data_IF_683421745156
#
_entry.id   IF_683421745156
#
_cell.length_a   1.000
_cell.length_b   1.000
_cell.length_c   1.000
_cell.angle_alpha   90.00
_cell.angle_beta   90.00
_cell.angle_gamma   90.00
#
_symmetry.space_group_name_H-M   'P 1'
#
loop_
_entity.id
_entity.type
_entity.pdbx_description
1 polymer ?
#
# COMPACT_ATOMS: atom_id res chain seq x y z
N UNK A 1 -1.14 -18.18 -3.30
CA UNK A 1 -0.17 -18.88 -1.95
C UNK A 1 -0.92 -18.19 -0.77
N UNK A 2 -1.41 -18.71 0.51
CA UNK A 2 -1.36 -18.11 1.79
C UNK A 2 0.05 -18.07 2.36
N UNK A 3 0.42 -16.92 2.43
CA UNK A 3 1.51 -16.63 2.68
C UNK A 3 1.48 -17.12 4.52
N UNK A 4 2.63 -18.14 4.83
CA UNK A 4 2.14 -18.44 6.43
C UNK A 4 3.23 -17.07 6.94
N UNK A 5 2.24 -16.06 7.31
CA UNK A 5 2.97 -14.98 8.47
C UNK A 5 3.15 -15.36 10.03
N UNK A 6 2.32 -16.11 9.97
CA UNK A 6 2.14 -17.07 11.49
C UNK A 6 3.82 -17.48 11.77
N UNK A 7 4.85 -17.79 10.77
CA UNK A 7 6.24 -18.32 10.92
C UNK A 7 6.84 -17.19 11.32
N UNK A 8 6.68 -15.69 11.15
CA UNK A 8 8.09 -14.39 11.46
C UNK A 8 7.19 -14.54 13.03
N UNK A 9 8.30 -14.61 14.13
CA UNK A 9 7.93 -14.11 15.25
C UNK A 9 9.00 -13.07 15.73
N UNK A 10 8.46 -12.25 16.64
CA UNK A 10 9.31 -11.00 16.99
C UNK A 10 10.59 -11.25 17.56
N UNK A 11 11.92 -10.55 17.43
CA UNK A 11 12.56 -11.17 18.36
C UNK A 11 13.96 -9.66 17.93
N UNK A 12 15.07 -9.80 19.27
CA UNK A 12 15.53 -8.77 19.38
C UNK A 12 17.06 -8.81 19.40
N UNK A 13 17.24 -10.63 18.74
CA UNK A 13 18.47 -10.94 18.83
C UNK A 13 18.86 -11.75 17.47
N UNK A 14 19.90 -11.71 16.73
CA UNK A 14 19.88 -12.37 15.46
C UNK A 14 20.86 -13.07 15.41
N UNK A 15 21.26 -14.49 15.33
CA UNK A 15 22.35 -15.22 15.63
C UNK A 15 23.19 -15.04 17.41
N UNK A 16 22.27 -14.80 18.11
CA UNK A 16 22.80 -14.35 19.36
C UNK A 16 23.77 -13.80 19.59
N UNK A 17 24.38 -13.37 18.33
CA UNK A 17 25.46 -12.15 18.95
C UNK A 17 25.26 -10.79 18.11
N UNK A 18 24.24 -10.34 17.26
CA UNK A 18 23.50 -9.35 16.71
C UNK A 18 22.25 -8.65 17.27
N UNK A 19 22.20 -7.40 17.86
CA UNK A 19 21.04 -7.37 18.52
C UNK A 19 20.22 -6.32 17.58
N UNK A 20 19.04 -5.93 17.82
CA UNK A 20 18.44 -5.50 16.95
C UNK A 20 19.01 -4.07 16.29
N UNK A 21 19.68 -3.34 18.06
CA UNK A 21 20.07 -1.90 17.13
C UNK A 21 21.56 -2.03 16.24
N UNK A 22 22.49 -3.12 16.19
CA UNK A 22 23.00 -3.77 15.36
C UNK A 22 22.81 -3.97 13.95
N UNK A 23 21.20 -4.16 13.83
CA UNK A 23 20.75 -4.64 12.53
C UNK A 23 20.17 -3.30 11.95
N UNK A 24 19.80 -2.28 12.80
CA UNK A 24 19.22 -1.34 12.56
C UNK A 24 20.34 -0.62 12.23
N UNK A 25 20.83 -0.20 12.88
CA UNK A 25 22.50 0.07 12.25
C UNK A 25 23.18 0.03 10.31
N UNK A 26 23.33 -1.19 10.74
CA UNK A 26 23.42 -1.69 8.99
C UNK A 26 22.73 -1.71 8.17
N UNK A 27 21.54 -1.27 8.32
CA UNK A 27 20.66 -0.83 7.32
C UNK A 27 21.01 0.73 6.67
N UNK A 28 20.51 1.41 8.23
CA UNK A 28 20.86 3.09 8.16
C UNK A 28 22.20 3.43 7.75
N UNK A 29 22.99 2.87 8.25
CA UNK A 29 24.82 2.96 8.20
C UNK A 29 25.35 2.71 6.89
N UNK A 30 25.05 1.59 6.80
CA UNK A 30 25.64 0.42 5.68
C UNK A 30 24.67 0.35 4.32
N UNK A 31 23.39 0.42 4.54
CA UNK A 31 22.22 -0.04 3.41
C UNK A 31 22.07 0.89 2.46
N UNK A 32 22.13 2.23 3.68
CA UNK A 32 21.22 3.63 2.68
C UNK A 32 22.40 4.16 2.68
N UNK A 33 23.71 3.83 3.11
CA UNK A 33 24.69 5.32 3.24
C UNK A 33 26.16 5.02 2.13
N UNK A 34 26.28 3.44 2.11
CA UNK A 34 27.44 3.27 2.17
C UNK A 34 27.25 3.12 0.39
N UNK A 35 27.56 4.28 -1.02
CA UNK A 35 27.19 4.69 -2.31
C UNK A 35 27.27 3.12 -2.91
N UNK A 36 28.55 2.52 -2.68
CA UNK A 36 28.65 0.78 -3.93
C UNK A 36 27.44 0.29 -3.68
N UNK A 37 26.69 0.08 -1.94
CA UNK A 37 25.67 -0.72 -1.42
C UNK A 37 24.06 0.22 -2.35
N UNK A 38 24.66 1.27 -2.05
CA UNK A 38 23.18 2.13 -2.08
C UNK A 38 22.83 1.50 -3.57
N UNK A 39 24.22 2.09 -4.74
CA UNK A 39 23.80 1.89 -5.85
C UNK A 39 23.40 0.71 -6.41
N UNK A 40 23.57 -0.50 -6.08
CA UNK A 40 23.78 -1.86 -5.96
C UNK A 40 22.38 -2.31 -5.96
N UNK A 41 22.11 -2.02 -4.62
CA UNK A 41 20.51 -3.03 -3.68
C UNK A 41 19.41 -1.73 -3.69
N UNK A 42 19.67 -0.73 -2.95
CA UNK A 42 18.48 0.45 -2.48
C UNK A 42 17.84 0.88 -4.10
N UNK A 43 18.92 1.18 -4.64
CA UNK A 43 18.08 2.12 -6.09
C UNK A 43 17.81 1.21 -6.70
N UNK A 44 18.39 0.15 -7.08
CA UNK A 44 17.75 -1.41 -7.75
C UNK A 44 15.99 -1.91 -7.05
N UNK A 45 16.25 -1.78 -5.89
CA UNK A 45 15.01 -2.24 -5.15
C UNK A 45 13.69 -0.58 -5.33
N UNK A 46 14.08 0.65 -5.08
CA UNK A 46 13.37 1.32 -5.82
C UNK A 46 13.11 1.54 -6.80
N UNK A 47 14.11 0.74 -7.85
CA UNK A 47 13.32 1.14 -9.21
C UNK A 47 12.41 -0.15 -10.05
N UNK A 48 11.61 -0.87 -8.61
CA UNK A 48 10.75 -1.96 -8.36
C UNK A 48 9.58 -1.11 -8.90
N UNK A 49 9.50 -0.32 -8.26
CA UNK A 49 8.08 0.90 -8.70
C UNK A 49 8.35 1.43 -10.20
N UNK A 50 8.03 0.23 -10.91
CA UNK A 50 8.02 0.80 -12.20
C UNK A 50 7.10 1.89 -12.78
N UNK A 51 6.29 2.33 -11.92
CA UNK A 51 5.58 3.66 -12.79
C UNK A 51 6.14 4.82 -11.78
N UNK A 52 7.21 4.88 -10.76
CA UNK A 52 7.21 5.87 -9.90
C UNK A 52 6.13 6.04 -8.52
N UNK A 53 4.98 5.57 -9.02
CA UNK A 53 4.07 5.11 -7.74
C UNK A 53 4.24 4.24 -6.61
N UNK A 54 3.62 4.82 -5.86
CA UNK A 54 3.72 3.87 -4.66
C UNK A 54 2.97 2.80 -4.70
N UNK A 55 3.39 1.45 -4.99
CA UNK A 55 2.63 -0.07 -4.64
C UNK A 55 1.49 -0.33 -3.66
N UNK A 56 1.35 0.73 -2.49
CA UNK A 56 0.73 0.57 -1.15
C UNK A 56 -1.11 1.05 -1.96
N UNK A 57 -0.85 2.47 -2.04
CA UNK A 57 -1.71 3.52 -1.99
C UNK A 57 -1.82 3.82 -3.91
N UNK A 58 -0.79 3.39 -4.98
CA UNK A 58 -1.25 3.67 -6.11
C UNK A 58 -1.10 5.06 -6.61
N UNK A 59 -0.96 6.12 -5.33
CA UNK A 59 -0.96 7.37 -5.68
C UNK A 59 0.51 8.31 -5.62
N UNK A 60 0.47 8.26 -4.41
CA UNK A 60 1.87 8.99 -4.07
C UNK A 60 3.35 8.26 -4.66
N UNK A 61 4.13 9.39 -4.58
CA UNK A 61 5.52 9.03 -5.50
C UNK A 61 6.51 8.20 -4.78
N UNK A 62 6.45 6.79 -5.54
CA UNK A 62 7.89 6.15 -4.36
C UNK A 62 9.02 6.90 -4.05
N UNK A 63 9.12 7.02 -2.40
CA UNK A 63 10.27 7.65 -2.38
C UNK A 63 11.60 6.91 -1.50
N UNK A 64 11.29 5.88 -0.93
CA UNK A 64 11.80 5.28 0.38
C UNK A 64 11.74 3.58 0.34
N UNK A 65 12.35 2.80 0.87
CA UNK A 65 12.27 1.39 0.82
C UNK A 65 11.82 1.68 2.61
N UNK A 66 10.38 1.19 2.38
CA UNK A 66 9.73 0.43 3.75
C UNK A 66 9.85 -0.92 4.18
N UNK A 67 10.58 -1.68 4.91
CA UNK A 67 9.84 -2.93 6.04
C UNK A 67 8.76 -3.59 5.74
N UNK A 68 8.54 -4.41 5.03
CA UNK A 68 6.67 -4.88 5.36
C UNK A 68 7.19 -5.54 6.84
N UNK A 69 8.23 -6.51 7.08
CA UNK A 69 8.27 -6.27 8.51
C UNK A 69 8.99 -5.87 8.93
N UNK A 70 8.43 -5.09 10.06
CA UNK A 70 9.49 -3.56 10.60
C UNK A 70 10.62 -4.14 11.10
N UNK A 71 11.66 -3.67 10.95
CA UNK A 71 13.41 -3.99 11.46
C UNK A 71 13.53 -3.94 12.89
N UNK A 72 12.61 -2.87 13.59
CA UNK A 72 12.79 -2.68 15.00
C UNK A 72 11.89 -4.19 15.47
N UNK A 73 11.22 -5.10 15.34
CA UNK A 73 10.57 -5.93 15.40
C UNK A 73 11.03 -7.46 14.93
N UNK A 74 11.45 -7.18 13.90
CA UNK A 74 12.24 -8.38 12.50
C UNK A 74 13.25 -8.27 12.41
N UNK A 75 14.96 -7.90 13.15
CA UNK A 75 15.88 -7.14 12.83
C UNK A 75 16.47 -8.46 11.99
N UNK A 76 16.26 -9.41 11.77
CA UNK A 76 16.63 -10.39 10.69
C UNK A 76 16.25 -9.99 9.61
N UNK A 77 15.28 -9.48 9.09
CA UNK A 77 15.12 -9.09 8.36
C UNK A 77 14.93 -7.70 7.70
N UNK A 78 15.87 -6.54 8.26
CA UNK A 78 16.45 -5.58 7.96
C UNK A 78 17.15 -5.04 6.74
N UNK A 79 17.48 -6.13 6.25
CA UNK A 79 18.53 -5.72 4.71
C UNK A 79 18.32 -6.73 3.93
N UNK A 80 16.67 -7.84 4.45
CA UNK A 80 16.58 -8.69 2.88
C UNK A 80 15.91 -8.07 2.14
N UNK A 81 16.18 -8.01 0.85
CA UNK A 81 14.93 -7.64 -0.39
C UNK A 81 13.58 -7.83 -0.16
N UNK A 82 13.39 -8.94 -0.30
CA UNK A 82 12.24 -9.51 0.21
C UNK A 82 11.28 -8.44 1.03
N UNK A 83 11.81 -8.41 1.89
CA UNK A 83 11.33 -7.23 3.03
C UNK A 83 11.58 -5.49 2.62
N UNK A 84 11.84 -5.15 1.52
CA UNK A 84 11.95 -4.10 1.65
C UNK A 84 11.49 -3.95 -0.04
N UNK A 85 10.02 -2.74 0.51
CA UNK A 85 9.32 -2.43 -0.43
C UNK A 85 9.35 -0.89 -0.62
N UNK A 86 9.67 -0.22 -2.23
CA UNK A 86 9.26 1.02 -2.32
C UNK A 86 8.14 1.67 -2.28
N UNK A 87 7.92 2.93 -1.58
CA UNK A 87 7.13 3.23 -1.12
C UNK A 87 6.63 4.90 -0.78
N UNK A 88 5.70 5.29 -0.72
CA UNK A 88 5.71 6.88 -0.62
C UNK A 88 5.60 7.14 1.19
N UNK A 89 6.40 8.30 1.44
CA UNK A 89 6.17 9.12 2.59
C UNK A 89 5.51 8.58 3.74
N UNK A 90 4.06 8.84 3.20
CA UNK A 90 2.73 8.49 4.04
C UNK A 90 2.47 7.40 3.94
N UNK A 91 3.05 6.75 3.17
CA UNK A 91 2.68 4.87 3.16
C UNK A 91 3.39 4.38 4.41
N UNK A 92 4.59 4.70 4.27
CA UNK A 92 6.21 4.64 5.39
C UNK A 92 5.09 4.97 6.51
N UNK A 93 5.06 6.03 6.80
CA UNK A 93 4.88 6.78 8.36
C UNK A 93 3.96 6.37 9.10
N UNK A 94 2.34 6.01 8.08
CA UNK A 94 1.43 5.26 8.60
C UNK A 94 1.86 3.86 8.82
N UNK A 95 2.26 3.11 8.20
CA UNK A 95 2.79 1.66 9.00
C UNK A 95 3.76 1.77 10.31
N UNK A 96 4.57 2.72 10.33
CA UNK A 96 5.52 2.88 11.46
C UNK A 96 5.68 1.30 11.84
N UNK A 97 6.39 0.94 13.17
CA UNK A 97 6.59 -0.31 13.85
C UNK A 97 5.11 -1.23 13.91
N UNK A 98 4.21 -1.45 12.96
CA UNK A 98 3.43 -1.85 13.03
C UNK A 98 3.98 -3.62 13.00
N UNK A 99 3.84 -4.12 14.31
CA UNK A 99 3.71 -6.10 14.11
C UNK A 99 2.25 -6.10 13.34
N UNK A 100 3.28 -7.32 12.80
CA UNK A 100 2.06 -8.23 11.88
C UNK A 100 1.21 -9.35 12.44
N UNK A 101 -0.05 -9.43 12.43
CA UNK A 101 -0.63 -10.13 13.16
C UNK A 101 -1.02 -10.73 11.48
N UNK A 102 -0.86 -12.17 12.29
CA UNK A 102 -1.06 -13.25 10.76
C UNK A 102 -2.59 -12.85 9.63
N UNK A 103 -3.88 -13.09 10.55
CA UNK A 103 -4.65 -13.43 9.68
C UNK A 103 -5.56 -11.94 9.56
N UNK A 104 -4.82 -10.66 9.59
CA UNK A 104 -5.33 -8.92 9.59
C UNK A 104 -3.47 -8.63 8.78
N UNK A 105 -2.81 -9.37 8.74
CA UNK A 105 -1.38 -8.14 7.73
C UNK A 105 -1.89 -7.66 6.87
N UNK A 106 -1.36 -6.54 6.71
CA UNK A 106 -2.05 -5.43 5.58
C UNK A 106 -1.48 -6.18 3.95
N UNK A 107 -1.82 -5.92 3.06
CA UNK A 107 -1.45 -6.66 1.67
C UNK A 107 0.44 -6.39 1.13
N UNK A 108 1.02 -7.71 0.89
CA UNK A 108 1.98 -7.36 0.31
C UNK A 108 1.92 -6.93 -1.44
N UNK A 109 2.92 -6.02 -1.70
CA UNK A 109 2.45 -5.54 -3.19
C UNK A 109 3.26 -6.45 -4.28
N UNK A 110 3.75 -7.11 -3.40
CA UNK A 110 4.47 -8.16 -4.58
C UNK A 110 3.95 -9.90 -4.06
N UNK A 111 3.58 -9.98 -3.16
CA UNK A 111 3.26 -11.69 -2.95
C UNK A 111 1.69 -11.98 -2.72
N UNK A 112 0.72 -10.75 -3.10
CA UNK A 112 -0.88 -11.22 -2.82
C UNK A 112 -1.12 -10.53 -3.87
N UNK A 113 -1.52 -11.49 -5.05
CA UNK A 113 -2.38 -11.05 -6.47
C UNK A 113 -3.93 -10.81 -5.64
N UNK A 114 -4.16 -9.62 -6.38
CA UNK A 114 -5.38 -9.16 -6.34
C UNK A 114 -6.07 -8.55 -7.30
N UNK A 115 -5.10 -7.80 -8.26
CA UNK A 115 -6.07 -7.90 -9.78
C UNK A 115 -6.65 -8.06 -10.31
N UNK A 116 -7.09 -9.32 -9.80
CA UNK A 116 -8.35 -10.16 -10.76
C UNK A 116 -9.31 -9.94 -9.61
N UNK A 117 -9.64 -9.74 -9.00
CA UNK A 117 -10.47 -9.22 -7.81
C UNK A 117 -10.88 -7.86 -7.78
N UNK A 118 -12.41 -7.83 -7.56
CA UNK A 118 -13.17 -6.45 -7.80
C UNK A 118 -13.70 -6.58 -5.97
N UNK A 119 -11.80 -6.00 -5.74
CA UNK A 119 -12.52 -6.16 -4.14
C UNK A 119 -12.91 -4.26 -3.63
N UNK A 120 -12.50 -3.51 -4.65
CA UNK A 120 -12.56 -2.26 -4.11
C UNK A 120 -13.76 -1.59 -4.79
N UNK A 121 -15.17 -1.17 -3.34
CA UNK A 121 -15.66 -0.16 -3.94
C UNK A 121 -15.65 1.02 -4.04
N UNK A 122 -16.33 1.59 -4.16
CA UNK A 122 -16.47 3.13 -4.51
C UNK A 122 -18.05 4.23 -4.79
N UNK A 123 -18.74 4.58 -4.02
CA UNK A 123 -19.70 5.10 -4.02
C UNK A 123 -19.79 6.77 -4.40
N UNK A 124 -21.00 7.56 -5.05
CA UNK A 124 -20.98 8.79 -4.78
C UNK A 124 -21.69 9.21 -3.46
N UNK A 125 -21.71 9.83 -2.85
CA UNK A 125 -22.56 10.02 -1.91
C UNK A 125 -23.17 11.49 -1.80
N UNK A 126 -23.93 11.78 -1.94
CA UNK A 126 -24.47 13.81 -1.86
C UNK A 126 -24.68 14.10 -0.41
N UNK A 127 -23.55 15.25 -0.26
CA UNK A 127 -23.85 15.71 0.76
C UNK A 127 -23.77 16.72 1.00
N UNK A 128 -24.74 18.13 2.28
CA UNK A 128 -25.12 19.33 1.85
C UNK A 128 -23.57 20.18 1.05
N UNK A 129 -22.10 19.54 0.87
CA UNK A 129 -21.21 20.89 0.25
C UNK A 129 -21.13 20.00 -0.85
N UNK A 130 -21.88 18.93 -1.68
CA UNK A 130 -21.20 18.14 -2.54
C UNK A 130 -21.19 17.02 -2.89
N UNK A 131 -20.71 16.27 -3.61
CA UNK A 131 -20.37 14.89 -4.13
C UNK A 131 -19.42 14.43 -3.76
N UNK A 132 -19.35 13.70 -2.38
CA UNK A 132 -18.14 12.93 -2.53
C UNK A 132 -18.03 11.53 -2.62
N UNK A 133 -16.61 10.86 -2.84
CA UNK A 133 -16.46 9.72 -2.96
C UNK A 133 -16.11 8.96 -1.71
N UNK A 134 -17.08 7.83 -1.72
CA UNK A 134 -16.36 6.88 -0.24
C UNK A 134 -15.63 5.77 -0.96
N UNK A 135 -14.96 5.10 -0.05
CA UNK A 135 -14.25 3.59 -0.62
C UNK A 135 -14.28 2.59 0.46
N UNK A 136 -14.79 1.48 -0.02
CA UNK A 136 -14.57 0.49 0.98
C UNK A 136 -14.16 -1.58 0.58
N UNK A 137 -14.08 -1.88 1.09
CA UNK A 137 -13.95 -3.18 0.70
C UNK A 137 -15.19 -3.83 0.60
N UNK A 138 -14.90 -4.42 -1.28
CA UNK A 138 -16.36 -5.52 -1.28
C UNK A 138 -16.78 -6.06 0.23
N UNK A 139 -17.79 -6.03 0.50
CA UNK A 139 -18.63 -6.72 1.01
C UNK A 139 -19.01 -8.69 0.61
N UNK A 140 -18.95 -8.64 -0.50
CA UNK A 140 -18.75 -9.98 -1.12
C UNK A 140 -17.99 -10.67 -0.71
N UNK A 141 -16.44 -10.02 -0.26
CA UNK A 141 -15.46 -11.04 0.11
C UNK A 141 -15.91 -11.10 1.48
N UNK A 142 -16.07 -10.35 2.17
CA UNK A 142 -16.44 -11.01 3.63
C UNK A 142 -17.33 -12.40 3.94
N UNK A 143 -17.98 -13.10 2.50
CA UNK A 143 -18.48 -14.23 2.68
C UNK A 143 -17.77 -15.33 1.76
N UNK A 144 -16.96 -15.00 0.76
CA UNK A 144 -16.40 -15.87 -0.33
C UNK A 144 -14.60 -16.41 0.41
N UNK A 145 -13.91 -14.91 1.28
CA UNK A 145 -13.11 -15.01 1.77
C UNK A 145 -13.16 -14.41 2.96
N UNK A 146 -13.05 -14.48 3.88
CA UNK A 146 -13.04 -13.80 5.11
C UNK A 146 -11.71 -13.38 5.52
N UNK A 147 -10.88 -14.41 5.24
CA UNK A 147 -9.26 -13.95 5.74
C UNK A 147 -8.78 -12.31 4.92
N UNK A 148 -8.89 -13.16 3.86
CA UNK A 148 -8.76 -11.71 2.39
C UNK A 148 -9.78 -10.20 2.54
N UNK A 149 -10.75 -10.71 3.22
CA UNK A 149 -11.61 -9.46 3.37
C UNK A 149 -11.22 -8.71 4.73
N UNK A 150 -10.90 -9.36 5.88
CA UNK A 150 -9.77 -8.58 6.92
C UNK A 150 -8.42 -8.15 6.22
N UNK A 151 -7.70 -8.70 5.69
CA UNK A 151 -6.44 -8.29 5.56
C UNK A 151 -6.98 -6.69 4.45
N UNK A 152 -7.52 -6.86 3.58
CA UNK A 152 -7.85 -5.75 2.87
C UNK A 152 -8.59 -4.27 3.93
N UNK A 153 -9.19 -4.33 3.76
CA UNK A 153 -9.59 -3.54 5.48
C UNK A 153 -8.42 -3.09 6.17
N UNK A 154 -7.44 -4.12 6.69
CA UNK A 154 -6.62 -3.83 7.62
C UNK A 154 -5.57 -3.13 6.40
N UNK A 155 -5.36 -2.92 5.10
CA UNK A 155 -4.85 -2.23 4.37
C UNK A 155 -5.09 -0.96 4.54
N UNK A 156 -6.82 -1.00 4.01
CA UNK A 156 -7.48 0.66 3.96
C UNK A 156 -7.40 1.21 5.36
N UNK A 157 -7.24 0.72 6.29
CA UNK A 157 -7.55 1.61 7.63
C UNK A 157 -6.03 1.88 7.81
N UNK A 158 -5.05 1.28 7.95
CA UNK A 158 -3.54 1.08 8.15
C UNK A 158 -3.19 2.13 7.21
N UNK A 159 -3.39 1.98 5.92
CA UNK A 159 -3.11 3.40 5.08
C UNK A 159 -3.84 4.55 4.72
N UNK A 160 -4.86 4.19 5.46
CA UNK A 160 -5.93 5.80 5.28
C UNK A 160 -6.58 5.80 3.95
N UNK A 161 -6.73 4.54 3.12
CA UNK A 161 -6.48 4.64 1.37
C UNK A 161 -8.01 5.22 1.40
N UNK A 162 -9.23 5.09 2.13
CA UNK A 162 -10.30 5.64 1.76
C UNK A 162 -10.18 7.25 1.88
N UNK A 163 -10.00 8.27 2.14
CA UNK A 163 -9.17 9.23 2.79
C UNK A 163 -8.70 9.44 1.73
N UNK A 164 -7.37 8.94 1.10
CA UNK A 164 -6.19 9.23 0.10
C UNK A 164 -7.19 9.04 -1.63
N UNK A 165 -7.95 8.45 -1.64
CA UNK A 165 -9.14 7.71 -2.74
C UNK A 165 -10.24 9.18 -3.07
N UNK A 166 -10.86 9.31 -1.74
CA UNK A 166 -11.71 10.20 -1.63
C UNK A 166 -11.39 11.84 -1.93
N UNK A 167 -9.85 11.88 -1.45
CA UNK A 167 -9.49 13.26 -2.23
C UNK A 167 -9.37 13.18 -3.53
N UNK A 168 -8.68 12.25 -4.09
CA UNK A 168 -8.50 11.77 -5.75
C UNK A 168 -9.44 12.09 -6.47
N UNK A 169 -10.66 10.98 -5.76
CA UNK A 169 -11.84 11.11 -6.78
C UNK A 169 -12.61 12.69 -6.63
N UNK A 170 -12.79 13.57 -5.57
CA UNK A 170 -13.35 14.34 -5.64
C UNK A 170 -12.58 15.51 -6.86
N UNK A 171 -11.26 15.71 -6.32
CA UNK A 171 -10.55 16.69 -7.37
C UNK A 171 -10.77 16.40 -9.12
N UNK A 172 -10.81 14.88 -9.44
CA UNK A 172 -10.58 14.16 -10.63
C UNK A 172 -12.62 14.63 -11.26
N UNK A 173 -13.54 14.27 -10.05
CA UNK A 173 -14.89 14.97 -10.61
C UNK A 173 -14.89 16.48 -10.37
N UNK A 174 -14.20 17.46 -9.54
CA UNK A 174 -14.49 18.91 -10.02
C UNK A 174 -13.99 19.01 -10.88
N UNK A 175 -12.94 18.82 -11.62
CA UNK A 175 -11.85 19.02 -12.75
C UNK A 175 -12.74 18.52 -14.33
N UNK A 176 -13.19 17.32 -14.44
CA UNK A 176 -13.67 17.12 -15.48
C UNK A 176 -15.24 17.09 -15.64
N UNK A 177 -16.23 17.17 -14.19
CA UNK A 177 -17.71 17.63 -14.09
C UNK A 177 -17.88 18.53 -15.50
N UNK A 178 -17.22 19.53 -15.52
CA UNK A 178 -17.98 20.72 -16.78
C UNK A 178 -17.84 19.67 -18.12
N UNK A 179 -16.95 19.03 -18.25
CA UNK A 179 -16.81 18.39 -19.29
C UNK A 179 -17.62 17.29 -19.96
N UNK A 180 -17.68 16.41 -19.06
CA UNK A 180 -19.06 15.49 -18.62
C UNK A 180 -20.58 15.94 -18.99
N UNK A 181 -20.78 17.01 -18.52
CA UNK A 181 -21.80 17.61 -18.49
C UNK A 181 -22.13 18.07 -19.66
N UNK A 182 -20.71 18.79 -20.26
CA UNK A 182 -20.96 19.13 -21.78
C UNK A 182 -21.29 17.77 -22.92
N UNK A 183 -20.61 16.86 -22.31
CA UNK A 183 -21.04 15.63 -23.36
C UNK A 183 -21.72 14.84 -22.78
N UNK A 184 -22.39 14.72 -21.33
CA UNK A 184 -24.23 14.46 -21.52
C UNK A 184 -24.92 15.39 -22.63
N UNK A 185 -24.94 16.59 -22.51
CA UNK A 185 -25.90 17.62 -23.66
C UNK A 185 -25.87 17.09 -25.13
N UNK A 186 -24.30 16.74 -25.71
CA UNK A 186 -24.36 16.52 -26.37
C UNK A 186 -24.64 14.95 -27.44
N UNK A 187 -24.50 13.93 -26.44
CA UNK A 187 -24.38 12.44 -26.99
C UNK A 187 -25.95 11.99 -26.15
N UNK A 188 -26.09 12.21 -25.19
CA UNK A 188 -27.40 11.75 -24.38
C UNK A 188 -26.89 10.35 -23.98
N UNK A 189 -27.41 9.95 -22.90
CA UNK A 189 -27.64 8.68 -21.75
C UNK A 189 -26.67 7.67 -22.86
N UNK A 190 -27.17 7.34 -23.73
CA UNK A 190 -27.44 5.84 -24.43
C UNK A 190 -25.84 5.84 -24.93
N UNK A 191 -25.12 6.85 -25.36
CA UNK A 191 -24.08 6.61 -25.74
C UNK A 191 -22.79 6.83 -24.68
N UNK A 192 -22.88 7.39 -23.39
CA UNK A 192 -21.79 7.30 -22.29
C UNK A 192 -21.76 6.20 -21.66
N UNK A 193 -22.52 5.40 -21.42
CA UNK A 193 -22.59 3.59 -21.80
C UNK A 193 -21.36 3.09 -22.28
N UNK A 194 -21.02 3.35 -23.47
CA UNK A 194 -19.96 2.80 -23.93
C UNK A 194 -18.45 3.18 -24.04
N UNK A 195 -18.75 4.16 -23.01
CA UNK A 195 -16.99 4.47 -23.12
C UNK A 195 -16.54 3.90 -21.37
#
# INVERSE_FOLDING_TARGET
SRHNWSAFQPHTMVNKTLSKEDMCDIYDSKFVKVERIKNKYYDHLMSLANTGKCPICGIGQASTLDHYLAKTIYPTYAVTPYNLVPVCKDCNFAKSDSIMIPDSAPLHPYYDEVDSINWLKAQLIERDEGIVAEFSVSQDLQKSDVCLYQRLKRHMDLYHLNKAYAIQATTELAENLPFWKKKYKEWGEKNLRRI
#
